data_IF_464469158825
#
_entry.id   IF_464469158825
#
_cell.length_a   1.000
_cell.length_b   1.000
_cell.length_c   1.000
_cell.angle_alpha   90.00
_cell.angle_beta   90.00
_cell.angle_gamma   90.00
#
_symmetry.space_group_name_H-M   'P 1'
#
loop_
_entity.id
_entity.type
_entity.pdbx_description
1 polymer ?
#
# COMPACT_ATOMS: atom_id res chain seq x y z
N UNK A 1 -9.15 -11.76 -9.59
CA UNK A 1 -7.59 -13.06 -8.53
C UNK A 1 -6.63 -12.85 -9.18
N UNK A 2 -6.42 -13.51 -10.13
CA UNK A 2 -5.48 -13.01 -11.20
C UNK A 2 -4.28 -12.28 -10.84
N UNK A 3 -5.10 -11.50 -11.81
CA UNK A 3 -4.61 -9.74 -11.66
C UNK A 3 -3.47 -9.57 -10.59
N UNK A 4 -4.71 -9.48 -8.88
CA UNK A 4 -3.59 -9.34 -7.91
C UNK A 4 -2.59 -10.30 -7.35
N UNK A 5 -2.78 -11.62 -7.86
CA UNK A 5 -1.44 -12.58 -7.78
C UNK A 5 0.03 -11.70 -8.57
N UNK A 6 -0.46 -11.62 -9.68
CA UNK A 6 0.76 -10.36 -10.74
C UNK A 6 1.26 -9.81 -10.24
N UNK A 7 0.27 -8.70 -9.72
CA UNK A 7 1.18 -7.48 -8.73
C UNK A 7 1.61 -7.49 -7.90
N UNK A 8 1.12 -8.51 -6.49
CA UNK A 8 2.19 -8.73 -5.39
C UNK A 8 3.47 -9.71 -6.33
N UNK A 9 3.15 -10.65 -6.92
CA UNK A 9 4.93 -11.08 -7.72
C UNK A 9 5.63 -9.59 -8.02
N UNK A 10 5.18 -9.28 -8.41
CA UNK A 10 5.80 -7.62 -9.40
C UNK A 10 6.51 -7.31 -7.93
N UNK A 11 5.89 -6.75 -6.59
CA UNK A 11 6.28 -6.02 -5.88
C UNK A 11 7.06 -7.23 -5.00
N UNK A 12 6.79 -8.15 -5.41
CA UNK A 12 7.83 -9.16 -4.16
C UNK A 12 9.21 -8.82 -4.71
N UNK A 13 10.02 -8.54 -5.86
CA UNK A 13 11.05 -8.65 -6.68
C UNK A 13 11.44 -6.97 -6.02
N UNK A 14 12.47 -6.69 -7.03
CA UNK A 14 12.83 -5.27 -6.83
C UNK A 14 12.61 -4.20 -6.65
N UNK A 15 10.49 -4.15 -7.13
CA UNK A 15 10.05 -2.75 -6.90
C UNK A 15 9.90 -3.22 -5.18
N UNK A 16 10.14 -3.87 -4.52
CA UNK A 16 9.53 -3.74 -3.15
C UNK A 16 9.32 -2.53 -2.29
N UNK A 17 10.82 -1.67 -2.62
CA UNK A 17 11.18 -0.64 -2.03
C UNK A 17 10.58 0.49 -1.92
N UNK A 18 9.69 0.49 -3.09
CA UNK A 18 8.83 1.86 -4.34
C UNK A 18 7.87 1.42 -3.58
N UNK A 19 7.13 0.24 -3.31
CA UNK A 19 5.58 -0.39 -3.13
C UNK A 19 5.62 0.40 -1.80
N UNK A 20 6.76 0.42 -0.77
CA UNK A 20 6.79 0.96 0.62
C UNK A 20 6.89 2.61 0.93
N UNK A 21 7.51 3.32 -0.41
CA UNK A 21 7.75 4.74 -0.37
C UNK A 21 6.21 5.16 -0.86
N UNK A 22 5.38 4.56 -1.66
CA UNK A 22 3.72 4.68 -2.09
C UNK A 22 3.05 4.56 -0.88
N UNK A 23 3.16 3.96 -0.06
CA UNK A 23 2.26 3.62 1.13
C UNK A 23 2.65 5.04 1.98
N UNK A 24 3.90 5.52 2.16
CA UNK A 24 4.32 6.50 2.91
C UNK A 24 3.70 7.83 2.12
N UNK A 25 3.77 7.68 0.90
CA UNK A 25 3.06 8.90 0.27
C UNK A 25 1.16 8.98 0.27
N UNK A 26 0.91 8.08 -0.38
CA UNK A 26 -0.89 7.62 0.29
C UNK A 26 -1.06 8.47 1.79
N UNK A 27 0.04 7.46 2.75
CA UNK A 27 -0.08 7.63 4.43
C UNK A 27 -0.12 9.25 4.62
N UNK A 28 0.49 10.16 4.20
CA UNK A 28 0.87 11.54 4.36
C UNK A 28 0.02 12.10 3.78
N UNK A 29 -0.33 11.84 2.40
CA UNK A 29 -1.37 12.61 1.45
C UNK A 29 -2.96 12.77 2.91
N UNK A 30 -2.98 11.40 3.29
CA UNK A 30 -4.40 10.81 3.38
C UNK A 30 -4.42 12.13 5.33
N UNK A 31 -3.26 11.45 5.96
CA UNK A 31 -2.98 12.28 7.39
C UNK A 31 -2.92 14.18 7.08
N UNK A 32 -2.48 14.65 6.14
CA UNK A 32 -2.75 16.25 5.34
C UNK A 32 -3.67 16.42 5.52
N UNK A 33 -4.39 15.79 4.34
CA UNK A 33 -5.96 16.63 3.91
C UNK A 33 -7.03 15.87 5.34
N UNK A 34 -6.56 14.87 5.89
CA UNK A 34 -7.53 14.63 7.53
C UNK A 34 -7.58 15.69 8.46
N UNK A 35 -5.76 15.88 8.84
CA UNK A 35 -5.87 17.22 9.53
C UNK A 35 -6.43 18.49 9.12
N UNK A 36 -6.14 18.73 7.46
CA UNK A 36 -6.76 19.79 7.56
C UNK A 36 -8.51 20.11 7.57
N UNK A 37 -8.78 18.95 7.04
CA UNK A 37 -10.58 19.04 7.95
C UNK A 37 -10.95 18.79 9.29
N UNK A 38 -10.07 18.25 10.12
CA UNK A 38 -10.31 18.55 11.79
C UNK A 38 -10.13 20.19 12.32
N UNK A 39 -8.95 21.18 11.21
CA UNK A 39 -8.93 22.34 12.47
C UNK A 39 -8.89 23.49 10.96
N UNK A 40 -9.40 23.03 9.74
CA UNK A 40 -9.99 24.33 9.09
C UNK A 40 -11.02 23.88 8.53
N UNK A 41 -11.85 25.37 7.92
CA UNK A 41 -12.93 25.31 7.36
C UNK A 41 -12.83 23.96 6.43
N UNK A 42 -14.08 23.69 5.94
CA UNK A 42 -14.06 23.01 5.14
C UNK A 42 -14.12 22.70 4.00
N UNK A 43 -13.09 21.96 3.21
CA UNK A 43 -12.77 22.28 1.35
C UNK A 43 -13.10 20.76 1.04
N UNK A 44 -14.34 21.08 -0.09
CA UNK A 44 -14.46 19.88 -0.86
C UNK A 44 -13.19 18.72 -1.55
N UNK A 45 -12.30 19.39 -1.93
CA UNK A 45 -11.36 18.72 -2.14
C UNK A 45 -10.56 18.21 -1.80
N UNK A 46 -10.18 18.77 -0.14
CA UNK A 46 -9.59 17.49 1.10
C UNK A 46 -10.70 16.49 1.21
N UNK A 47 -11.64 16.46 0.92
CA UNK A 47 -12.18 15.10 1.07
C UNK A 47 -12.07 14.42 0.14
N UNK A 48 -12.23 14.64 -1.87
CA UNK A 48 -11.89 13.91 -2.06
C UNK A 48 -10.55 13.18 -2.05
N UNK A 49 -9.14 13.64 -1.92
CA UNK A 49 -8.34 13.26 -1.59
C UNK A 49 -7.97 12.29 -0.04
N UNK A 50 -8.72 12.75 0.53
CA UNK A 50 -8.86 11.37 1.71
C UNK A 50 -9.63 10.55 0.75
N UNK A 51 -10.61 10.29 0.35
CA UNK A 51 -11.43 9.15 -0.33
C UNK A 51 -10.55 8.00 -1.05
N UNK A 52 -9.46 9.52 -1.96
CA UNK A 52 -8.99 8.21 -2.95
C UNK A 52 -7.66 8.16 -2.82
N UNK A 53 -6.83 8.96 -2.26
CA UNK A 53 -5.57 8.35 -1.51
C UNK A 53 -6.26 7.23 -0.10
N UNK A 54 -6.86 7.32 0.51
CA UNK A 54 -7.62 6.65 1.38
C UNK A 54 -7.94 5.71 0.61
N UNK A 55 -8.38 5.07 0.15
CA UNK A 55 -8.40 4.13 -0.49
C UNK A 55 -7.00 3.48 -1.93
N UNK A 56 -6.61 4.13 -2.57
CA UNK A 56 -5.01 3.81 -2.70
C UNK A 56 -4.00 2.75 -1.54
N UNK A 57 -4.36 3.96 -0.68
CA UNK A 57 -3.71 3.53 0.70
C UNK A 57 -3.83 2.00 1.11
N UNK A 58 -5.07 1.97 1.50
CA UNK A 58 -5.69 0.75 1.64
C UNK A 58 -5.76 -0.69 0.62
N UNK A 59 -5.01 -0.33 -0.30
CA UNK A 59 -4.89 -1.36 -1.36
C UNK A 59 -3.43 -1.64 -1.86
N UNK A 60 -2.73 -0.30 -1.52
CA UNK A 60 -1.19 -0.67 -1.31
C UNK A 60 -0.90 -1.80 0.13
N UNK A 61 -1.51 -1.08 0.92
CA UNK A 61 -1.29 -1.81 2.37
C UNK A 61 -1.63 -3.46 2.11
N UNK A 62 -3.08 -3.66 1.47
CA UNK A 62 -3.38 -5.13 1.14
C UNK A 62 -2.26 -5.36 0.39
N UNK A 63 -1.28 -4.85 -0.48
CA UNK A 63 -0.61 -5.58 -1.58
C UNK A 63 0.41 -5.95 -0.67
N UNK A 64 1.01 -5.03 0.14
CA UNK A 64 2.18 -5.21 0.76
C UNK A 64 2.29 -6.63 1.96
N UNK A 65 1.01 -6.75 2.66
CA UNK A 65 0.57 -7.74 3.47
C UNK A 65 0.93 -9.17 1.82
N UNK A 66 0.14 -8.89 1.19
CA UNK A 66 0.18 -10.13 0.11
C UNK A 66 1.71 -10.35 -0.06
N UNK A 67 2.60 -9.34 -0.78
CA UNK A 67 4.32 -9.38 -0.93
C UNK A 67 4.89 -10.48 0.09
N UNK A 68 4.57 -9.91 1.43
CA UNK A 68 5.32 -10.40 3.16
C UNK A 68 4.62 -11.91 2.82
N UNK A 69 3.71 -12.03 2.85
CA UNK A 69 2.82 -13.77 2.89
C UNK A 69 3.92 -14.52 1.56
N UNK A 70 3.92 -13.75 0.34
CA UNK A 70 4.90 -15.01 -0.78
C UNK A 70 6.03 -14.54 -0.36
N UNK A 71 6.81 -13.66 0.03
CA UNK A 71 7.96 -14.10 0.35
C UNK A 71 8.12 -14.63 1.66
N UNK A 72 7.38 -15.17 2.97
CA UNK A 72 7.86 -16.04 3.55
C UNK A 72 7.27 -17.34 3.10
N UNK A 73 6.70 -17.97 2.26
CA UNK A 73 6.45 -19.06 1.97
C UNK A 73 7.56 -19.25 0.86
N UNK A 74 8.29 -18.28 0.33
CA UNK A 74 9.35 -18.53 -0.62
C UNK A 74 10.68 -19.32 0.50
N UNK A 75 10.98 -18.23 1.68
CA UNK A 75 11.73 -18.84 2.02
C UNK A 75 11.31 -20.01 2.55
N UNK A 76 10.42 -20.78 3.23
CA UNK A 76 10.29 -22.08 3.78
C UNK A 76 10.12 -22.98 2.90
N UNK A 77 9.69 -22.66 1.49
CA UNK A 77 10.49 -23.51 0.31
C UNK A 77 11.60 -23.94 -0.20
N UNK A 78 12.41 -22.54 0.26
CA UNK A 78 14.10 -22.94 -0.02
C UNK A 78 14.70 -23.74 0.86
N UNK A 79 14.08 -23.64 2.13
CA UNK A 79 14.25 -24.17 3.74
C UNK A 79 14.23 -25.73 3.22
N UNK A 80 12.94 -26.37 3.20
CA UNK A 80 12.75 -27.50 2.93
C UNK A 80 13.58 -27.87 1.90
N UNK A 81 14.01 -27.16 0.94
CA UNK A 81 14.60 -28.14 -0.40
C UNK A 81 16.35 -28.06 -0.35
N UNK A 82 16.74 -27.69 0.90
CA UNK A 82 18.53 -28.07 1.34
C UNK A 82 18.13 -29.25 2.36
#
# INVERSE_FOLDING_TARGET
>A
MRWWRTSIRTWSGPAFPLLIMQIFVCGAMVVTNGLGLLFREYEPIRVWFLAGFGSLLIWWVATFVGVLRQRASDRRAAEQAT
#
